data_IF_588349027469
#
_entry.id   IF_588349027469
#
_cell.length_a   1.000
_cell.length_b   1.000
_cell.length_c   1.000
_cell.angle_alpha   90.00
_cell.angle_beta   90.00
_cell.angle_gamma   90.00
#
_symmetry.space_group_name_H-M   'P 1'
#
loop_
_entity.id
_entity.type
_entity.pdbx_description
1 polymer ?
#
# COMPACT_ATOMS: atom_id res chain seq x y z
N UNK A 1 3.12 -11.89 9.62
CA UNK A 1 2.75 -11.56 7.96
C UNK A 1 1.46 -12.47 7.90
N UNK A 2 0.53 -11.48 7.11
CA UNK A 2 -0.79 -12.31 6.85
C UNK A 2 -0.83 -11.46 5.31
N UNK A 3 -1.51 -12.49 4.24
CA UNK A 3 -2.27 -12.63 3.21
C UNK A 3 -3.55 -13.55 3.11
N UNK A 4 -4.58 -12.60 3.18
CA UNK A 4 -5.84 -13.20 2.78
C UNK A 4 -6.36 -13.45 0.97
N UNK A 5 -6.75 -14.26 1.46
CA UNK A 5 -7.56 -15.45 -0.01
C UNK A 5 -7.37 -13.74 -0.72
N UNK A 6 -7.30 -14.18 -2.53
CA UNK A 6 -7.66 -13.28 -3.23
C UNK A 6 -6.30 -12.07 -3.47
N UNK A 7 -6.21 -11.87 -2.81
CA UNK A 7 -4.90 -11.03 -2.47
C UNK A 7 -3.51 -12.03 -2.95
N UNK A 8 -2.84 -10.96 -4.26
CA UNK A 8 -1.31 -11.77 -4.82
C UNK A 8 -0.31 -11.05 -4.45
N UNK A 9 0.61 -11.81 -4.23
CA UNK A 9 1.56 -11.11 -4.31
C UNK A 9 2.76 -11.79 -5.37
N UNK A 10 3.18 -11.09 -6.22
CA UNK A 10 3.88 -11.49 -6.92
C UNK A 10 4.87 -11.01 -8.16
N UNK A 11 6.01 -11.17 -8.69
CA UNK A 11 6.81 -10.50 -9.61
C UNK A 11 8.00 -9.80 -8.57
N UNK A 12 8.86 -10.35 -7.57
CA UNK A 12 9.40 -10.19 -6.90
C UNK A 12 8.58 -8.97 -5.87
N UNK A 13 7.21 -9.04 -5.53
CA UNK A 13 6.45 -8.42 -4.21
C UNK A 13 7.19 -9.34 -3.62
N UNK A 14 7.33 -8.09 -1.92
CA UNK A 14 7.50 -9.16 -0.96
C UNK A 14 7.01 -8.62 0.57
N UNK A 15 6.64 -8.96 1.13
CA UNK A 15 5.42 -8.53 2.34
C UNK A 15 6.17 -9.67 3.57
N UNK A 16 6.70 -8.93 5.02
CA UNK A 16 7.15 -9.33 5.91
C UNK A 16 6.65 -8.91 6.78
N UNK A 17 7.24 -9.31 8.30
CA UNK A 17 7.10 -8.79 9.78
C UNK A 17 5.69 -8.99 10.00
N UNK A 18 4.91 -7.93 10.22
CA UNK A 18 3.26 -8.19 10.97
C UNK A 18 2.12 -7.54 9.74
N UNK A 19 2.99 -7.24 8.88
CA UNK A 19 1.62 -6.71 7.18
C UNK A 19 1.26 -7.99 6.78
N UNK A 20 -0.10 -6.65 6.76
CA UNK A 20 -1.65 -7.70 6.58
C UNK A 20 -1.97 -6.86 4.95
N UNK A 21 -1.85 -7.75 4.19
CA UNK A 21 -2.41 -7.83 2.87
C UNK A 21 -3.67 -8.45 2.58
N UNK A 22 -4.91 -7.53 2.26
CA UNK A 22 -6.34 -8.27 2.28
C UNK A 22 -7.32 -7.64 0.79
N UNK A 23 -8.15 -8.12 0.78
CA UNK A 23 -9.04 -7.54 -0.03
C UNK A 23 -9.43 -7.59 -1.67
N UNK A 24 -8.50 -8.93 -1.74
CA UNK A 24 -7.87 -8.45 -3.38
C UNK A 24 -7.05 -7.48 -3.99
N UNK A 25 -6.03 -7.18 -3.03
CA UNK A 25 -5.01 -6.22 -2.65
C UNK A 25 -3.74 -6.78 -3.58
N UNK A 26 -3.00 -6.16 -4.39
CA UNK A 26 -1.70 -6.84 -5.39
C UNK A 26 -0.56 -5.80 -4.10
N UNK A 27 0.64 -6.90 -4.49
CA UNK A 27 2.71 -6.52 -4.27
C UNK A 27 2.80 -7.06 -5.53
N UNK A 28 3.44 -6.15 -5.82
CA UNK A 28 4.48 -6.57 -7.31
C UNK A 28 5.08 -5.85 -7.89
N UNK A 29 5.89 -5.71 -8.39
CA UNK A 29 7.03 -5.33 -9.03
C UNK A 29 8.80 -5.05 -8.18
N UNK A 30 8.77 -5.77 -7.05
CA UNK A 30 9.73 -5.50 -5.86
C UNK A 30 9.08 -4.49 -5.22
N UNK A 31 8.04 -4.75 -5.26
CA UNK A 31 7.59 -3.54 -3.49
C UNK A 31 7.44 -4.41 -2.63
N UNK A 32 7.69 -3.67 -1.54
CA UNK A 32 7.69 -4.20 -0.21
C UNK A 32 6.91 -3.25 0.86
N UNK A 33 6.09 -4.49 1.30
CA UNK A 33 4.96 -4.43 2.31
C UNK A 33 5.82 -4.77 3.95
N UNK A 34 5.76 -4.08 4.74
CA UNK A 34 6.60 -4.48 6.40
C UNK A 34 5.92 -3.59 7.60
N UNK A 35 6.74 -4.35 8.43
CA UNK A 35 5.74 -3.55 9.97
C UNK A 35 4.53 -3.90 9.94
N UNK A 36 3.89 -3.17 11.29
CA UNK A 36 2.34 -3.68 10.68
C UNK A 36 1.47 -2.75 10.07
N UNK A 37 2.08 -2.98 8.69
CA UNK A 37 1.61 -1.98 7.54
C UNK A 37 -0.01 -2.36 6.89
N UNK A 38 -0.81 -2.44 6.39
CA UNK A 38 -1.65 -2.66 6.01
C UNK A 38 -2.31 -2.08 4.48
N UNK A 39 -2.44 -3.23 4.11
CA UNK A 39 -2.58 -2.97 2.80
C UNK A 39 -4.11 -3.68 1.84
N UNK A 40 -5.07 -3.06 2.29
CA UNK A 40 -6.31 -3.57 1.46
C UNK A 40 -7.06 -2.91 0.82
N UNK A 41 -8.28 -3.55 0.43
CA UNK A 41 -9.69 -2.76 -0.48
C UNK A 41 -9.17 -3.13 -1.56
N UNK A 42 -8.96 -4.13 -2.82
CA UNK A 42 -8.15 -3.48 -4.18
C UNK A 42 -6.95 -3.18 -4.14
N UNK A 43 -6.29 -2.94 -3.51
CA UNK A 43 -5.07 -1.46 -3.36
C UNK A 43 -3.84 -2.24 -4.33
N UNK A 44 -2.60 -1.54 -4.62
CA UNK A 44 -1.96 -2.02 -5.44
C UNK A 44 -0.55 -1.80 -4.80
N UNK A 45 0.24 -2.36 -4.51
CA UNK A 45 1.93 -1.41 -4.43
C UNK A 45 2.29 -2.53 -5.33
N UNK A 46 3.03 -1.24 -6.01
CA UNK A 46 4.41 -2.23 -7.10
C UNK A 46 5.46 -1.10 -7.54
N UNK A 47 6.38 -1.51 -8.03
CA UNK A 47 7.14 -1.30 -8.25
C UNK A 47 8.45 -1.04 -7.41
N UNK A 48 9.21 -0.43 -7.04
CA UNK A 48 9.98 -0.09 -5.68
C UNK A 48 9.43 0.53 -4.44
N UNK A 49 8.19 0.55 -4.64
CA UNK A 49 7.31 0.81 -3.36
C UNK A 49 7.57 0.21 -1.94
N UNK A 50 7.19 1.46 -1.31
CA UNK A 50 7.70 1.28 0.31
C UNK A 50 6.11 1.27 1.07
N UNK A 51 5.83 0.12 1.49
CA UNK A 51 4.49 0.75 2.65
C UNK A 51 5.12 -0.28 3.96
N UNK A 52 5.28 0.74 4.77
CA UNK A 52 5.68 0.40 6.10
C UNK A 52 5.36 0.50 7.89
N UNK A 53 5.81 -0.09 8.54
CA UNK A 53 5.11 0.41 9.61
C UNK A 53 3.88 0.41 10.42
N UNK A 54 2.70 1.33 11.15
CA UNK A 54 1.78 1.31 10.88
C UNK A 54 0.67 2.00 9.48
N UNK A 55 1.42 2.30 8.49
CA UNK A 55 0.81 2.58 7.60
C UNK A 55 -0.69 2.11 6.90
N UNK A 56 -1.30 2.77 6.56
CA UNK A 56 -2.39 1.95 5.87
C UNK A 56 -2.87 2.78 4.64
N UNK A 57 -3.07 1.61 3.81
CA UNK A 57 -3.35 1.79 2.53
C UNK A 57 -4.95 1.08 1.80
N UNK A 58 -5.82 1.82 1.29
CA UNK A 58 -6.49 1.12 1.15
C UNK A 58 -7.72 1.74 0.35
N UNK A 59 -9.10 1.15 -0.01
CA UNK A 59 -10.06 1.47 -0.97
C UNK A 59 -9.72 1.84 -2.77
N UNK A 60 -8.72 0.67 -3.09
CA UNK A 60 -8.22 1.21 -4.60
C UNK A 60 -7.47 1.87 -4.80
N UNK A 61 -6.50 2.45 -3.49
CA UNK A 61 -5.29 2.99 -3.90
C UNK A 61 -4.20 2.39 -4.45
N UNK A 62 -2.85 3.45 -4.75
CA UNK A 62 -2.18 2.72 -5.66
C UNK A 62 -0.88 3.16 -5.04
N UNK A 63 0.54 2.94 -4.54
CA UNK A 63 1.12 3.07 -4.58
C UNK A 63 2.14 2.49 -5.49
N UNK A 64 3.16 3.60 -6.34
CA UNK A 64 3.80 2.99 -7.44
C UNK A 64 5.63 3.59 -6.98
N UNK A 65 6.25 3.37 -8.47
CA UNK A 65 8.02 3.99 -8.14
C UNK A 65 8.30 3.74 -7.29
N UNK A 66 9.21 4.60 -6.54
CA UNK A 66 10.08 4.59 -5.26
C UNK A 66 9.04 5.43 -4.69
N UNK A 67 8.15 5.14 -4.28
CA UNK A 67 7.13 6.03 -3.45
C UNK A 67 7.18 5.41 -1.98
N UNK A 68 6.59 6.04 -1.24
CA UNK A 68 7.16 5.96 0.27
C UNK A 68 5.93 6.16 1.23
N UNK A 69 5.03 5.24 2.01
CA UNK A 69 4.00 5.45 2.92
C UNK A 69 4.40 4.73 4.33
N UNK A 70 4.77 5.34 5.04
CA UNK A 70 5.27 5.04 6.56
C UNK A 70 4.76 6.13 7.55
N UNK A 71 5.00 5.51 9.22
CA UNK A 71 4.31 6.19 9.94
C UNK A 71 3.05 5.69 10.05
N UNK A 72 2.13 6.28 10.86
CA UNK A 72 0.69 6.14 11.34
C UNK A 72 0.10 6.45 9.48
N UNK A 73 0.52 6.11 8.54
CA UNK A 73 0.14 7.27 7.55
C UNK A 73 -1.40 6.65 6.26
N UNK A 74 -2.14 7.58 6.24
CA UNK A 74 -2.98 6.88 5.41
C UNK A 74 -3.63 7.30 3.76
N UNK A 75 -3.42 6.66 2.88
CA UNK A 75 -3.74 6.47 1.68
C UNK A 75 -5.35 6.03 1.05
N UNK A 76 -5.85 6.70 1.09
CA UNK A 76 -7.16 5.68 0.66
C UNK A 76 -8.38 6.92 -0.14
N UNK A 77 -9.23 6.14 -0.71
CA UNK A 77 -10.31 6.68 -2.01
C UNK A 77 -9.73 6.86 -2.94
N UNK A 78 -8.97 5.15 -3.53
CA UNK A 78 -8.39 5.80 -5.10
C UNK A 78 -7.09 6.58 -5.02
N UNK A 79 -6.69 6.83 -3.85
CA UNK A 79 -5.42 8.13 -4.23
C UNK A 79 -3.95 7.18 -5.00
N UNK A 80 -3.47 7.74 -5.38
CA UNK A 80 -2.39 7.39 -5.95
C UNK A 80 -0.99 8.52 -5.63
N UNK A 81 -0.15 7.52 -4.69
CA UNK A 81 1.31 7.95 -4.62
C UNK A 81 2.15 7.37 -5.29
N UNK A 82 2.95 8.55 -6.27
CA UNK A 82 3.81 7.23 -7.39
C UNK A 82 5.30 8.27 -7.52
N UNK A 83 5.75 7.91 -8.29
CA UNK A 83 7.35 8.62 -8.15
C UNK A 83 7.71 8.39 -7.04
N UNK A 84 9.06 9.83 -6.64
CA UNK A 84 9.30 9.53 -5.57
C UNK A 84 8.85 10.23 -4.03
N UNK A 85 7.27 10.44 -4.30
CA UNK A 85 6.53 10.98 -3.00
C UNK A 85 6.86 10.40 -1.81
N UNK A 86 6.79 10.86 -0.67
CA UNK A 86 6.41 10.11 0.82
C UNK A 86 5.35 10.92 1.23
N UNK A 87 4.59 10.01 1.99
CA UNK A 87 3.55 10.16 2.98
C UNK A 87 4.10 9.44 3.99
N UNK A 88 3.99 10.42 5.19
CA UNK A 88 4.59 9.76 6.76
C UNK A 88 3.87 10.52 7.77
N UNK A 89 4.24 10.01 9.06
CA UNK A 89 3.83 10.38 10.15
C UNK A 89 1.98 10.13 10.52
N UNK A 90 1.33 11.28 10.78
CA UNK A 90 -0.08 11.06 10.54
C UNK A 90 -0.84 11.54 9.28
N UNK A 91 -0.09 11.87 8.30
CA UNK A 91 -0.49 12.71 6.71
C UNK A 91 -1.67 11.86 6.32
N UNK A 92 -2.66 12.10 6.13
CA UNK A 92 -3.75 11.67 4.77
C UNK A 92 -3.54 11.97 3.63
N UNK A 93 -3.96 11.07 2.82
CA UNK A 93 -3.60 11.34 1.31
C UNK A 93 -5.28 10.46 0.39
N UNK A 94 -5.76 11.37 -0.01
CA UNK A 94 -7.12 10.71 -0.55
C UNK A 94 -7.72 10.78 -2.21
N UNK A 95 -7.86 10.59 -2.71
CA UNK A 95 -8.02 10.37 -4.09
C UNK A 95 -9.36 11.23 -4.39
N UNK A 96 -10.05 11.30 -5.50
CA UNK A 96 -11.34 11.70 -6.00
C UNK A 96 -12.06 9.94 -5.60
N UNK A 97 -12.70 10.29 -4.74
CA UNK A 97 -13.46 8.61 -5.07
C UNK A 97 -14.48 9.12 -6.07
N UNK A 98 -15.11 7.60 -6.26
CA UNK A 98 -16.25 7.12 -7.35
C UNK A 98 -17.53 8.30 -7.50
N UNK A 99 -17.26 10.03 -6.76
CA UNK A 99 -18.87 10.91 -6.58
C UNK A 99 -18.20 12.12 -6.64
N UNK A 100 -17.78 12.56 -7.75
CA UNK A 100 -17.21 14.02 -7.84
C UNK A 100 -18.83 14.58 -9.15
#
# INVERSE_FOLDING_TARGET
>A
MRIDKGSMVCENGMVSEEAWVSGGSIVRGCAWVTGKAYLGGGSVARDQALVAQDARVEERSEVGGRAQVYGAAELRNGAQLLGDEKLFGEQRKRGMGPGG
#
